data_IF_653071232690
#
_entry.id   IF_653071232690
#
_cell.length_a   1.000
_cell.length_b   1.000
_cell.length_c   1.000
_cell.angle_alpha   90.00
_cell.angle_beta   90.00
_cell.angle_gamma   90.00
#
_symmetry.space_group_name_H-M   'P 1'
#
loop_
_entity.id
_entity.type
_entity.pdbx_description
1 polymer ?
#
# COMPACT_ATOMS: atom_id res chain seq x y z
N UNK A 1 13.50 -13.57 15.77
CA UNK A 1 12.42 -13.13 14.62
C UNK A 1 10.99 -13.24 15.20
N UNK A 2 10.95 -11.69 14.96
CA UNK A 2 9.69 -11.07 15.30
C UNK A 2 8.64 -11.70 14.75
N UNK A 3 8.83 -12.13 12.93
CA UNK A 3 7.50 -12.33 12.54
C UNK A 3 7.58 -13.88 12.42
N UNK A 4 6.25 -14.46 12.22
CA UNK A 4 5.99 -15.95 12.46
C UNK A 4 4.95 -15.86 11.05
N UNK A 5 4.51 -17.06 10.77
CA UNK A 5 3.21 -17.61 10.33
C UNK A 5 2.56 -16.37 10.72
N UNK A 6 1.06 -15.65 9.48
CA UNK A 6 -0.08 -15.08 10.00
C UNK A 6 0.24 -13.53 9.82
N UNK A 7 2.01 -13.38 9.88
CA UNK A 7 2.06 -11.85 10.20
C UNK A 7 1.82 -11.00 8.84
N UNK A 8 1.56 -9.84 8.65
CA UNK A 8 1.27 -9.21 7.97
C UNK A 8 2.26 -8.13 8.08
N UNK A 9 3.21 -7.64 6.59
CA UNK A 9 3.81 -6.25 6.74
C UNK A 9 2.89 -5.19 5.58
N UNK A 10 2.39 -4.04 6.26
CA UNK A 10 2.06 -3.41 5.11
C UNK A 10 2.86 -2.28 4.97
N UNK A 11 2.89 -2.10 3.88
CA UNK A 11 3.58 -0.40 3.41
C UNK A 11 2.64 0.57 2.77
N UNK A 12 2.43 1.36 3.65
CA UNK A 12 2.27 2.80 2.88
C UNK A 12 2.18 3.33 1.69
N UNK A 13 2.24 3.22 0.60
CA UNK A 13 2.82 4.25 -0.49
C UNK A 13 1.59 5.21 -1.02
N UNK A 14 1.22 5.42 -2.44
CA UNK A 14 0.82 6.30 -2.74
C UNK A 14 0.40 5.88 -4.19
N UNK A 15 -0.41 6.07 -5.42
CA UNK A 15 -0.73 6.15 -6.31
C UNK A 15 0.33 6.63 -7.21
N UNK A 16 1.12 7.54 -6.84
CA UNK A 16 2.42 8.56 -7.31
C UNK A 16 3.63 7.62 -7.68
N UNK A 17 3.58 6.70 -7.24
CA UNK A 17 4.63 5.57 -7.05
C UNK A 17 4.49 4.52 -8.37
N UNK A 18 3.13 4.36 -8.93
CA UNK A 18 2.53 3.67 -9.72
C UNK A 18 3.22 4.00 -11.31
N UNK A 19 3.85 2.81 -11.71
CA UNK A 19 4.71 3.27 -13.42
C UNK A 19 2.88 4.28 -14.34
N UNK A 20 1.76 3.17 -13.78
CA UNK A 20 0.59 3.39 -15.44
C UNK A 20 0.14 4.70 -14.63
N UNK A 21 -0.14 5.24 -13.30
CA UNK A 21 -0.68 6.61 -13.18
C UNK A 21 0.47 7.68 -12.54
N UNK A 22 1.46 7.16 -12.37
CA UNK A 22 2.07 8.42 -11.42
C UNK A 22 3.23 9.07 -12.43
N UNK A 23 2.47 8.92 -14.14
CA UNK A 23 2.54 10.20 -15.25
C UNK A 23 1.96 11.36 -14.84
N UNK A 24 1.11 11.53 -14.39
CA UNK A 24 0.08 12.54 -14.27
C UNK A 24 0.24 13.33 -13.10
N UNK A 25 1.51 12.80 -12.52
CA UNK A 25 1.94 13.94 -11.33
C UNK A 25 3.16 14.53 -11.77
N UNK A 26 3.33 15.47 -10.97
CA UNK A 26 4.56 15.97 -11.27
C UNK A 26 5.65 16.48 -10.07
N UNK A 27 6.00 15.73 -9.57
CA UNK A 27 7.12 15.36 -8.41
C UNK A 27 7.60 13.91 -8.05
N UNK A 28 9.12 14.15 -9.10
CA UNK A 28 9.65 13.22 -9.22
C UNK A 28 10.59 12.73 -7.67
N UNK A 29 11.34 13.46 -6.84
CA UNK A 29 11.46 13.14 -5.24
C UNK A 29 10.89 12.36 -4.87
N UNK A 30 9.23 12.58 -4.69
CA UNK A 30 8.20 11.92 -3.98
C UNK A 30 7.76 10.24 -4.67
N UNK A 31 7.43 10.57 -5.77
CA UNK A 31 6.79 9.58 -7.05
C UNK A 31 7.94 8.17 -6.53
N UNK A 32 9.70 8.97 -7.02
CA UNK A 32 10.56 7.85 -7.00
C UNK A 32 10.33 7.25 -5.70
N UNK A 33 10.60 7.75 -4.33
CA UNK A 33 10.51 7.52 -2.77
C UNK A 33 9.08 6.23 -2.59
N UNK A 34 8.10 6.46 -3.50
CA UNK A 34 7.03 5.35 -3.44
C UNK A 34 7.26 4.33 -4.47
N UNK A 35 7.66 4.46 -5.89
CA UNK A 35 7.80 3.35 -6.44
C UNK A 35 8.80 2.66 -5.82
N UNK A 36 10.11 3.13 -5.07
CA UNK A 36 10.95 2.21 -4.14
C UNK A 36 10.12 1.32 -3.25
N UNK A 37 9.34 1.72 -2.94
CA UNK A 37 8.85 1.52 -1.60
C UNK A 37 7.70 0.55 -1.94
N UNK A 38 7.35 0.49 -2.95
CA UNK A 38 6.02 -0.71 -4.17
C UNK A 38 6.98 -1.15 -4.61
N UNK A 39 8.93 -1.51 -5.10
CA UNK A 39 9.83 -2.39 -5.34
C UNK A 39 9.76 -3.38 -4.36
N UNK A 40 9.90 -2.92 -2.78
CA UNK A 40 10.53 -3.28 -1.62
C UNK A 40 9.33 -4.46 -1.42
N UNK A 41 8.04 -3.87 -1.64
CA UNK A 41 6.94 -4.74 -1.40
C UNK A 41 7.13 -6.22 -1.63
N UNK A 42 7.03 -5.70 -3.24
CA UNK A 42 7.02 -7.49 -4.20
C UNK A 42 8.32 -8.43 -3.70
N UNK A 43 9.70 -7.59 -3.45
CA UNK A 43 11.01 -8.40 -3.02
C UNK A 43 10.78 -8.63 -1.40
N UNK A 44 10.10 -8.32 -0.53
CA UNK A 44 10.18 -8.61 0.84
C UNK A 44 8.82 -9.33 0.82
N UNK A 45 7.48 -9.36 -0.06
CA UNK A 45 6.69 -10.54 0.01
C UNK A 45 7.23 -11.66 -1.06
N UNK A 46 8.40 -12.28 -1.64
CA UNK A 46 9.02 -13.23 -2.05
C UNK A 46 10.04 -13.96 -0.99
N UNK A 47 10.62 -13.03 -0.35
CA UNK A 47 11.66 -13.85 0.47
C UNK A 47 11.13 -13.87 1.71
N UNK A 48 9.73 -13.64 2.12
CA UNK A 48 8.86 -14.15 3.50
C UNK A 48 8.12 -14.98 2.85
N UNK A 49 7.89 -15.28 2.03
CA UNK A 49 6.74 -16.52 1.50
C UNK A 49 6.43 -17.89 2.18
N UNK A 50 8.02 -18.39 2.39
CA UNK A 50 8.17 -19.63 3.16
C UNK A 50 8.29 -19.37 4.46
N UNK A 51 8.23 -18.11 5.13
CA UNK A 51 7.55 -17.70 6.32
C UNK A 51 6.23 -17.65 7.39
N UNK A 52 5.56 -17.93 5.57
CA UNK A 52 3.94 -17.15 5.86
C UNK A 52 3.54 -15.56 6.03
N UNK A 53 4.32 -15.09 6.41
CA UNK A 53 4.47 -13.85 6.37
C UNK A 53 3.34 -13.20 4.87
N UNK A 54 2.77 -12.09 4.86
CA UNK A 54 2.26 -11.49 3.83
C UNK A 54 2.52 -9.92 3.71
N UNK A 55 2.78 -9.30 2.31
CA UNK A 55 3.37 -7.96 2.49
C UNK A 55 2.85 -7.65 1.63
N UNK A 56 2.39 -6.65 1.84
CA UNK A 56 0.94 -5.59 0.89
C UNK A 56 1.78 -4.45 0.96
N UNK A 57 1.30 -3.69 -0.21
CA UNK A 57 1.12 -2.24 -0.27
C UNK A 57 -0.10 -1.28 -0.58
N UNK A 58 -0.06 -0.53 0.27
CA UNK A 58 -1.54 0.32 0.11
C UNK A 58 -1.50 1.81 -0.77
N UNK A 59 -2.14 2.55 -1.46
CA UNK A 59 -2.36 3.93 -1.71
C UNK A 59 -3.57 3.96 -0.40
N UNK A 60 -3.68 4.85 0.14
CA UNK A 60 -4.13 5.16 1.20
C UNK A 60 -5.08 6.15 0.82
N UNK A 61 -5.17 6.46 -0.52
CA UNK A 61 -6.35 7.28 -0.93
C UNK A 61 -5.56 9.14 -0.57
N UNK A 62 -6.06 9.65 -1.31
CA UNK A 62 -6.44 11.17 -1.46
C UNK A 62 -6.87 12.12 0.54
N UNK A 63 -6.14 11.98 1.46
CA UNK A 63 -6.79 11.88 2.45
C UNK A 63 -6.69 12.91 3.37
N UNK A 64 -7.72 13.49 4.04
CA UNK A 64 -7.93 14.99 4.63
C UNK A 64 -6.75 14.91 5.68
N UNK A 65 -5.51 15.28 5.21
CA UNK A 65 -4.48 15.54 6.84
C UNK A 65 -4.02 16.97 5.84
N UNK A 66 -2.73 17.40 6.89
CA UNK A 66 -2.11 18.24 6.86
C UNK A 66 -1.60 18.58 5.34
N UNK A 67 -1.26 17.33 4.97
CA UNK A 67 -0.20 16.94 3.64
C UNK A 67 -1.45 17.13 2.76
N UNK A 68 -2.40 16.58 2.53
CA UNK A 68 -3.92 16.16 1.65
C UNK A 68 -4.47 17.16 1.57
N UNK A 69 -4.52 17.85 2.47
CA UNK A 69 -5.55 19.35 2.63
C UNK A 69 -6.86 18.72 2.92
N UNK A 70 -7.84 19.84 3.72
CA UNK A 70 -8.97 20.31 3.61
C UNK A 70 -10.09 19.41 2.20
N UNK A 71 -9.63 19.61 1.34
CA UNK A 71 -10.13 19.27 -0.15
C UNK A 71 -10.25 17.77 -0.56
N UNK A 72 -9.51 16.89 0.17
CA UNK A 72 -8.83 16.29 0.05
C UNK A 72 -10.27 14.92 -0.01
N UNK A 73 -10.49 13.49 -0.55
CA UNK A 73 -11.73 12.92 -1.29
C UNK A 73 -12.22 12.31 0.27
N UNK A 74 -11.55 11.43 1.04
CA UNK A 74 -12.13 10.85 2.18
C UNK A 74 -10.60 11.14 3.52
N UNK A 75 -12.08 10.96 4.48
CA UNK A 75 -11.36 11.56 5.94
C UNK A 75 -9.72 10.11 6.12
N UNK A 76 -9.60 10.55 7.39
CA UNK A 76 -8.40 9.79 7.64
C UNK A 76 -9.19 8.10 8.48
N UNK A 77 -10.42 8.43 9.69
CA UNK A 77 -10.76 7.23 9.37
C UNK A 77 -11.88 6.33 8.52
N UNK A 78 -11.97 7.08 7.36
CA UNK A 78 -12.17 6.08 6.06
C UNK A 78 -11.29 5.15 5.54
N UNK A 79 -9.98 6.00 5.55
CA UNK A 79 -8.28 5.74 4.87
C UNK A 79 -8.32 3.72 5.78
N UNK A 80 -7.90 5.02 6.90
CA UNK A 80 -7.61 3.84 8.04
C UNK A 80 -8.38 2.72 8.58
N UNK A 81 -9.97 2.48 8.30
CA UNK A 81 -10.95 1.45 8.70
C UNK A 81 -10.98 0.66 7.31
N UNK A 82 -10.94 1.21 5.56
CA UNK A 82 -10.23 0.58 5.01
C UNK A 82 -9.90 -0.76 4.52
N UNK A 83 -8.32 0.15 5.09
CA UNK A 83 -7.35 -0.62 4.53
C UNK A 83 -7.23 -1.99 5.98
N UNK A 84 -7.75 -1.66 7.43
CA UNK A 84 -7.51 -2.82 8.42
C UNK A 84 -8.97 -3.72 8.28
N UNK A 85 -9.91 -3.54 7.25
CA UNK A 85 -10.82 -4.16 6.93
C UNK A 85 -10.62 -5.04 6.00
N UNK A 86 -9.60 -4.72 4.60
CA UNK A 86 -8.94 -5.17 4.35
C UNK A 86 -8.04 -6.54 4.62
N UNK A 87 -6.85 -5.98 5.69
CA UNK A 87 -6.31 -6.80 6.23
C UNK A 87 -6.47 -8.13 6.99
N UNK A 88 -8.10 -7.91 7.57
CA UNK A 88 -8.75 -8.92 7.91
C UNK A 88 -9.33 -10.01 7.40
N UNK A 89 -9.08 -10.34 6.40
CA UNK A 89 -9.71 -11.15 5.23
C UNK A 89 -8.51 -11.21 4.60
N UNK A 90 -7.51 -10.60 4.48
CA UNK A 90 -6.32 -10.62 3.04
C UNK A 90 -5.63 -12.08 3.61
N UNK A 91 -6.02 -12.78 2.08
CA UNK A 91 -5.33 -14.13 1.90
C UNK A 91 -4.15 -13.96 1.78
N UNK A 92 -2.78 -14.80 2.00
CA UNK A 92 -1.43 -15.16 2.03
C UNK A 92 -0.99 -15.32 0.27
N UNK A 93 -1.58 -16.12 -0.17
CA UNK A 93 -1.61 -16.15 -1.19
C UNK A 93 -1.92 -14.83 -2.30
N UNK A 94 -1.95 -13.49 -1.83
CA UNK A 94 -2.14 -12.18 -2.26
C UNK A 94 -1.02 -11.50 -2.17
N UNK A 95 -0.38 -12.25 -1.25
CA UNK A 95 1.18 -11.11 -0.83
C UNK A 95 1.66 -10.61 -1.92
N UNK A 96 2.47 -9.24 -2.18
CA UNK A 96 3.15 -8.98 -2.72
C UNK A 96 1.92 -8.01 -4.44
N UNK A 97 0.80 -7.61 -3.18
CA UNK A 97 -0.29 -6.53 -3.89
C UNK A 97 0.18 -5.52 -3.66
N UNK A 98 -0.37 -4.63 -4.60
CA UNK A 98 -1.01 -3.45 -4.19
C UNK A 98 -2.37 -2.77 -4.42
N UNK A 99 -3.00 -2.04 -3.56
CA UNK A 99 -4.04 -2.19 -3.35
C UNK A 99 -4.45 -0.67 -2.60
N UNK A 100 -6.00 -0.01 -2.90
CA UNK A 100 -6.46 0.81 -3.05
C UNK A 100 -6.62 0.73 -1.41
N UNK A 101 -6.96 1.87 -0.43
CA UNK A 101 -7.87 1.65 0.75
C UNK A 101 -9.02 0.96 1.21
N UNK A 102 -9.24 1.12 -0.33
CA UNK A 102 -10.75 -0.06 -0.06
C UNK A 102 -10.72 -1.12 -0.43
N UNK A 103 -9.56 -1.84 -0.94
CA UNK A 103 -9.23 -3.28 -0.77
C UNK A 103 -9.31 -3.37 -2.46
N UNK A 104 -9.66 -2.60 -3.12
CA UNK A 104 -9.63 -2.70 -4.87
C UNK A 104 -7.84 -2.57 -5.22
N UNK A 105 -7.68 -3.35 -6.59
CA UNK A 105 -6.86 -3.62 -7.08
C UNK A 105 -6.13 -2.34 -7.40
N UNK A 106 -4.86 -1.90 -6.89
CA UNK A 106 -4.45 -0.76 -7.42
C UNK A 106 -3.37 -0.90 -8.77
N UNK A 107 -3.43 -0.68 -10.12
CA UNK A 107 -1.94 -0.93 -11.31
C UNK A 107 -0.52 -0.51 -10.86
N UNK A 108 0.38 -1.94 -10.64
CA UNK A 108 1.50 -0.69 -10.61
C UNK A 108 2.43 0.36 -10.78
#
# INVERSE_FOLDING_TARGET
>A
DRLGSGSQVVNVTSQIGSMVVGANFNDLPYATSKAVMNMVTVQLATQLKEKGVSVVAFHPGWVRTDMGGSSADISVEESAHGILSTLETFPHADSGSFLRWDGSIHPW
#
